data_IF_890064733494
#
_entry.id   IF_890064733494
#
_cell.length_a   1.000
_cell.length_b   1.000
_cell.length_c   1.000
_cell.angle_alpha   90.00
_cell.angle_beta   90.00
_cell.angle_gamma   90.00
#
_symmetry.space_group_name_H-M   'P 1'
#
loop_
_entity.id
_entity.type
_entity.pdbx_description
1 polymer ?
#
# COMPACT_ATOMS: atom_id res chain seq x y z
N UNK A 1 -84.05 -12.83 -25.89
CA UNK A 1 -84.93 -11.83 -26.00
C UNK A 1 -84.18 -10.49 -24.88
N UNK A 2 -83.97 -9.47 -25.86
CA UNK A 2 -84.05 -7.95 -24.75
C UNK A 2 -83.64 -7.87 -23.43
N UNK A 3 -82.51 -6.70 -23.60
CA UNK A 3 -82.06 -5.35 -24.00
C UNK A 3 -80.80 -4.68 -23.52
N UNK A 4 -80.62 -4.02 -24.24
CA UNK A 4 -79.49 -3.06 -23.67
C UNK A 4 -79.20 -1.83 -22.34
N UNK A 5 -78.43 -1.98 -21.69
CA UNK A 5 -77.28 -0.80 -21.47
C UNK A 5 -77.72 0.20 -20.50
N UNK A 6 -76.95 1.09 -19.68
CA UNK A 6 -75.58 0.31 -19.26
C UNK A 6 -75.80 2.12 -18.13
N UNK A 7 -74.85 1.91 -16.95
CA UNK A 7 -74.44 2.71 -15.61
C UNK A 7 -72.95 2.63 -15.14
N UNK A 8 -72.77 3.84 -15.93
CA UNK A 8 -71.20 4.24 -15.23
C UNK A 8 -70.93 4.63 -13.40
N UNK A 9 -70.12 4.03 -12.93
CA UNK A 9 -69.21 4.32 -11.56
C UNK A 9 -68.28 3.53 -11.62
N UNK A 10 -67.21 3.73 -11.26
CA UNK A 10 -65.99 4.94 -10.39
C UNK A 10 -64.96 4.68 -10.89
N UNK A 11 -64.06 5.84 -10.76
CA UNK A 11 -62.57 5.72 -10.67
C UNK A 11 -62.08 5.24 -9.28
N UNK A 12 -61.14 4.70 -8.97
CA UNK A 12 -60.55 4.05 -7.93
C UNK A 12 -59.08 3.38 -7.93
N UNK A 13 -58.01 4.64 -8.41
CA UNK A 13 -56.64 4.11 -8.87
C UNK A 13 -55.92 4.40 -7.43
N UNK A 14 -55.96 3.51 -6.63
CA UNK A 14 -55.42 3.91 -5.49
C UNK A 14 -53.72 3.37 -5.50
N UNK A 15 -53.18 4.10 -6.38
CA UNK A 15 -51.44 4.74 -6.11
C UNK A 15 -51.15 4.75 -4.41
N UNK A 16 -50.80 3.52 -4.26
CA UNK A 16 -50.25 3.71 -2.95
C UNK A 16 -48.39 4.54 -3.58
N UNK A 17 -48.65 5.34 -2.97
CA UNK A 17 -47.34 6.04 -2.81
C UNK A 17 -46.49 5.09 -1.48
N UNK A 18 -46.07 4.70 -1.50
CA UNK A 18 -44.81 4.38 -0.52
C UNK A 18 -43.40 5.19 -0.50
N UNK A 19 -43.95 6.83 0.29
CA UNK A 19 -43.32 7.59 0.67
C UNK A 19 -41.62 6.69 1.00
N UNK A 20 -40.74 6.32 0.14
CA UNK A 20 -39.36 5.82 0.75
C UNK A 20 -38.99 7.00 1.39
N UNK A 21 -38.84 6.75 2.56
CA UNK A 21 -37.37 7.64 3.34
C UNK A 21 -36.05 7.64 2.79
N UNK A 22 -35.88 8.09 1.49
CA UNK A 22 -34.65 8.53 1.23
C UNK A 22 -34.12 9.87 1.89
N UNK A 23 -34.12 9.32 2.89
CA UNK A 23 -33.02 10.19 4.03
C UNK A 23 -32.11 11.18 3.21
N UNK A 24 -32.15 12.74 3.28
CA UNK A 24 -31.50 13.75 2.58
C UNK A 24 -29.82 13.15 3.19
N UNK A 25 -29.52 12.21 2.84
CA UNK A 25 -27.41 12.13 3.03
C UNK A 25 -27.61 13.38 1.73
N UNK A 26 -27.21 14.34 1.16
CA UNK A 26 -27.05 14.84 0.38
C UNK A 26 -26.06 14.37 -0.60
N UNK A 27 -25.98 14.76 -1.73
CA UNK A 27 -25.32 14.20 -3.03
C UNK A 27 -23.38 14.75 -2.79
N UNK A 28 -22.56 13.33 -2.05
CA UNK A 28 -21.55 14.22 -1.85
C UNK A 28 -20.45 14.89 -3.00
N UNK A 29 -20.18 15.66 -2.82
CA UNK A 29 -19.44 16.56 -3.60
C UNK A 29 -17.23 15.60 -3.45
N UNK A 30 -16.63 15.68 -4.29
CA UNK A 30 -15.05 15.61 -3.98
C UNK A 30 -14.58 16.94 -3.47
N UNK A 31 -13.72 16.17 -2.27
CA UNK A 31 -13.30 17.69 -1.48
C UNK A 31 -14.26 17.85 -0.41
N UNK A 32 -15.04 17.10 0.04
CA UNK A 32 -16.15 17.31 1.05
C UNK A 32 -15.18 16.83 2.59
N UNK A 33 -15.30 17.59 3.45
CA UNK A 33 -15.03 17.51 4.74
C UNK A 33 -15.20 16.00 5.12
N UNK A 34 -13.94 15.07 6.05
CA UNK A 34 -14.45 13.72 5.74
C UNK A 34 -15.85 14.28 7.57
N UNK A 35 -16.38 13.04 7.48
CA UNK A 35 -17.49 13.03 8.25
C UNK A 35 -16.63 12.55 9.38
N UNK A 36 -17.73 12.26 10.90
CA UNK A 36 -17.20 11.59 12.03
C UNK A 36 -17.10 9.94 12.03
N UNK A 37 -17.99 9.32 11.17
CA UNK A 37 -17.76 8.24 10.61
C UNK A 37 -16.38 7.36 10.04
N UNK A 38 -16.21 8.56 8.89
CA UNK A 38 -15.16 8.44 7.92
C UNK A 38 -14.09 8.46 8.75
N UNK A 39 -13.58 9.23 9.77
CA UNK A 39 -12.57 9.32 10.51
C UNK A 39 -12.18 8.84 11.66
N UNK A 40 -13.73 7.95 12.04
CA UNK A 40 -13.68 6.71 12.90
C UNK A 40 -12.51 5.20 12.29
N UNK A 41 -13.54 5.68 10.48
CA UNK A 41 -12.33 4.55 9.94
C UNK A 41 -10.87 4.95 9.98
N UNK A 42 -10.75 6.34 9.16
CA UNK A 42 -9.52 6.37 9.17
C UNK A 42 -8.19 6.23 10.47
N UNK A 43 -8.84 6.75 11.47
CA UNK A 43 -8.36 6.59 12.58
C UNK A 43 -8.01 5.26 13.20
N UNK A 44 -8.59 3.98 12.70
CA UNK A 44 -8.61 2.87 12.89
C UNK A 44 -7.94 1.96 11.84
N UNK A 45 -7.55 2.72 10.69
CA UNK A 45 -7.17 2.41 9.72
C UNK A 45 -5.79 1.44 9.46
N UNK A 46 -4.61 1.69 10.06
CA UNK A 46 -3.54 1.51 10.25
C UNK A 46 -3.62 0.13 11.45
N UNK A 47 -4.54 0.38 12.61
CA UNK A 47 -4.52 -0.75 13.81
C UNK A 47 -5.17 -1.80 12.62
N UNK A 48 -5.86 -1.96 12.08
CA UNK A 48 -6.91 -3.15 11.31
C UNK A 48 -5.81 -3.64 10.48
N UNK A 49 -5.13 -3.14 9.91
CA UNK A 49 -3.90 -3.62 9.05
C UNK A 49 -3.05 -4.47 10.11
N UNK A 50 -2.47 -4.02 11.17
CA UNK A 50 -1.79 -4.65 12.16
C UNK A 50 -2.77 -6.06 12.75
N UNK A 51 -3.79 -6.19 12.86
CA UNK A 51 -4.73 -6.67 13.17
C UNK A 51 -5.12 -7.45 12.24
N UNK A 52 -5.04 -7.99 11.23
CA UNK A 52 -5.20 -8.98 10.32
C UNK A 52 -3.92 -9.27 10.18
N UNK A 53 -2.81 -8.67 10.61
CA UNK A 53 -1.62 -9.52 10.72
C UNK A 53 -0.52 -8.97 9.32
N UNK A 54 -0.72 -9.31 8.08
CA UNK A 54 -0.21 -9.20 7.15
C UNK A 54 -1.14 -8.40 6.37
N UNK A 55 -0.28 -8.70 4.92
CA UNK A 55 -1.01 -8.50 3.26
C UNK A 55 0.26 -9.08 2.18
N UNK A 56 -0.02 -9.17 0.66
CA UNK A 56 0.22 -9.25 -0.16
C UNK A 56 0.57 -7.46 -1.12
N UNK A 57 1.38 -6.99 -1.53
CA UNK A 57 1.55 -5.53 -1.29
C UNK A 57 2.36 -6.01 -2.98
N UNK A 58 1.76 -4.58 -3.74
CA UNK A 58 2.85 -3.60 -4.88
C UNK A 58 2.89 -2.68 -4.46
N UNK A 59 4.31 -1.87 -4.76
CA UNK A 59 4.60 -0.58 -4.38
C UNK A 59 5.46 -0.59 -6.31
N UNK A 60 4.91 0.51 -6.21
CA UNK A 60 5.76 1.04 -7.58
C UNK A 60 6.00 2.80 -7.34
N UNK A 61 7.28 3.07 -7.96
CA UNK A 61 8.01 4.22 -7.20
C UNK A 61 8.68 4.51 -8.63
N UNK A 62 8.49 5.46 -9.75
CA UNK A 62 8.99 6.09 -10.54
C UNK A 62 10.07 7.07 -9.95
N UNK A 63 11.56 7.04 -10.32
CA UNK A 63 12.48 7.50 -9.73
C UNK A 63 13.84 7.62 -10.94
N UNK A 64 13.51 8.90 -11.72
CA UNK A 64 14.46 9.53 -13.17
C UNK A 64 13.31 8.97 -13.99
N UNK A 65 13.96 9.67 -15.45
CA UNK A 65 13.30 9.64 -16.44
C UNK A 65 13.45 8.25 -16.85
N UNK A 66 12.32 7.74 -17.03
CA UNK A 66 11.83 6.21 -17.70
C UNK A 66 12.04 5.06 -16.66
N UNK A 67 12.76 5.53 -15.31
CA UNK A 67 13.09 4.09 -14.64
C UNK A 67 11.76 4.45 -13.71
N UNK A 68 11.77 2.53 -13.37
CA UNK A 68 10.59 2.62 -12.52
C UNK A 68 11.10 2.06 -11.68
N UNK A 69 10.95 1.62 -10.06
CA UNK A 69 11.29 0.54 -8.87
C UNK A 69 9.91 -0.49 -8.77
N UNK A 70 9.84 -1.27 -9.08
CA UNK A 70 8.46 -1.94 -8.77
C UNK A 70 8.80 -2.66 -7.45
N UNK A 71 8.03 -2.80 -6.29
CA UNK A 71 8.30 -3.95 -5.17
C UNK A 71 7.09 -4.97 -5.40
N UNK A 72 7.64 -5.98 -5.14
CA UNK A 72 6.07 -7.06 -5.52
C UNK A 72 6.46 -8.24 -4.55
N UNK A 73 5.28 -8.06 -3.37
CA UNK A 73 5.61 -9.29 -2.07
C UNK A 73 4.50 -9.41 -1.12
N UNK A 74 5.00 -9.51 0.06
CA UNK A 74 4.52 -9.84 1.74
C UNK A 74 4.98 -9.10 2.53
N UNK A 75 4.02 -8.56 3.46
CA UNK A 75 4.30 -8.46 4.35
C UNK A 75 3.58 -8.80 5.72
N UNK A 76 4.30 -8.93 7.04
CA UNK A 76 3.74 -9.47 8.15
C UNK A 76 3.81 -8.44 9.01
N UNK A 77 3.14 -7.61 9.17
CA UNK A 77 3.07 -6.51 10.26
C UNK A 77 2.57 -6.89 11.40
N UNK A 78 2.66 -7.83 12.10
CA UNK A 78 2.67 -8.60 13.69
C UNK A 78 4.57 -8.52 13.74
N UNK A 79 5.04 -9.40 12.57
CA UNK A 79 6.70 -9.64 12.89
C UNK A 79 7.49 -8.21 12.41
N UNK A 80 6.97 -7.42 11.42
CA UNK A 80 7.40 -6.37 11.01
C UNK A 80 8.91 -6.69 10.35
N UNK A 81 8.65 -8.15 9.07
CA UNK A 81 9.28 -8.01 8.17
C UNK A 81 8.26 -8.21 6.72
N UNK A 82 9.13 -8.10 5.86
CA UNK A 82 8.51 -8.06 4.63
C UNK A 82 9.90 -8.71 3.75
N UNK A 83 8.88 -9.80 2.30
CA UNK A 83 9.64 -10.40 1.58
C UNK A 83 9.47 -9.59 -0.30
N UNK A 84 9.79 -9.41 -1.15
CA UNK A 84 9.98 -8.82 -1.88
C UNK A 84 10.75 -9.02 -3.55
N UNK A 85 10.27 -9.23 -4.38
CA UNK A 85 10.63 -9.18 -5.45
C UNK A 85 10.90 -7.67 -6.09
N UNK A 86 12.06 -7.07 -6.22
CA UNK A 86 12.57 -5.61 -6.71
C UNK A 86 13.05 -5.54 -8.05
N UNK A 87 12.18 -4.91 -8.94
CA UNK A 87 12.20 -5.08 -10.37
C UNK A 87 12.31 -3.77 -10.54
N UNK A 88 13.67 -3.09 -11.25
CA UNK A 88 14.01 -1.94 -11.40
C UNK A 88 13.72 -2.12 -13.23
N UNK A 89 12.80 -1.17 -13.64
CA UNK A 89 12.59 -1.36 -15.18
C UNK A 89 13.15 -0.08 -15.96
N UNK A 90 13.55 -0.20 -16.95
CA UNK A 90 14.53 1.18 -17.66
C UNK A 90 13.74 1.66 -18.70
N UNK A 91 13.16 2.58 -19.13
CA UNK A 91 13.31 3.12 -20.18
C UNK A 91 13.80 3.39 -21.53
N UNK A 92 15.11 2.82 -21.29
CA UNK A 92 16.15 2.90 -22.44
C UNK A 92 16.45 1.36 -22.97
N UNK A 93 15.58 0.54 -23.12
CA UNK A 93 15.61 -0.85 -23.52
C UNK A 93 16.52 -1.73 -22.38
N UNK A 94 17.81 -1.44 -21.80
CA UNK A 94 18.34 -2.45 -21.26
C UNK A 94 17.67 -3.23 -20.58
N UNK A 95 17.92 -4.27 -19.95
CA UNK A 95 17.54 -5.58 -19.38
C UNK A 95 16.95 -4.88 -17.93
N UNK A 96 15.96 -5.25 -17.48
CA UNK A 96 15.40 -5.42 -15.88
C UNK A 96 16.82 -5.71 -14.75
N UNK A 97 16.80 -4.89 -13.86
CA UNK A 97 17.54 -5.25 -12.60
C UNK A 97 16.61 -5.93 -12.08
N UNK A 98 16.70 -7.41 -11.35
CA UNK A 98 15.63 -7.70 -10.70
C UNK A 98 16.54 -8.30 -9.03
N UNK A 99 16.02 -8.19 -8.05
CA UNK A 99 16.43 -8.94 -6.72
C UNK A 99 15.50 -9.42 -5.23
N UNK A 100 15.99 -10.23 -5.32
CA UNK A 100 14.96 -10.53 -3.78
C UNK A 100 15.53 -9.73 -2.64
N UNK A 101 14.25 -9.03 -1.98
CA UNK A 101 14.58 -8.68 -1.17
C UNK A 101 13.73 -9.18 0.71
N UNK A 102 14.57 -9.28 1.34
CA UNK A 102 13.94 -9.36 2.62
C UNK A 102 13.99 -8.19 3.31
N UNK A 103 13.40 -7.94 4.43
CA UNK A 103 13.70 -6.71 5.36
C UNK A 103 12.71 -6.64 6.25
N UNK A 104 13.42 -5.98 7.48
CA UNK A 104 12.82 -5.24 8.71
C UNK A 104 13.34 -3.71 9.06
N UNK A 105 12.38 -3.71 10.20
CA UNK A 105 13.06 -1.78 10.61
C UNK A 105 14.47 -1.57 10.63
N UNK A 106 15.62 -2.75 10.80
CA UNK A 106 16.30 -2.36 10.96
C UNK A 106 17.78 -2.58 9.95
N UNK A 107 16.90 -4.14 8.92
CA UNK A 107 18.19 -4.50 8.47
C UNK A 107 17.58 -4.78 6.74
N UNK A 108 18.33 -4.53 5.68
CA UNK A 108 17.64 -5.29 4.36
C UNK A 108 18.96 -6.14 4.03
N UNK A 109 18.05 -7.25 3.43
CA UNK A 109 18.73 -8.47 2.68
C UNK A 109 18.61 -8.11 1.74
N UNK A 110 19.73 -8.41 0.27
CA UNK A 110 19.22 -8.33 -0.86
C UNK A 110 19.91 -9.92 -1.17
N UNK A 111 18.91 -10.18 -2.39
CA UNK A 111 19.32 -11.82 -2.74
C UNK A 111 19.45 -11.75 -4.59
N UNK A 112 19.62 -12.67 -5.13
CA UNK A 112 19.97 -12.24 -6.87
C UNK A 112 21.05 -11.29 -7.04
N UNK A 113 22.09 -11.04 -6.61
CA UNK A 113 23.27 -10.08 -6.22
C UNK A 113 23.93 -10.36 -7.72
N UNK A 114 24.28 -9.51 -8.54
CA UNK A 114 24.86 -10.33 -8.90
C UNK A 114 26.43 -9.83 -9.63
N UNK A 115 27.04 -10.74 -9.65
CA UNK A 115 28.89 -11.02 -8.97
C UNK A 115 29.04 -11.15 -7.62
N UNK A 116 28.01 -11.06 -7.17
CA UNK A 116 28.31 -11.62 -5.47
C UNK A 116 29.32 -12.92 -4.93
N UNK A 117 29.14 -13.77 -5.67
CA UNK A 117 29.74 -15.04 -5.64
C UNK A 117 31.29 -14.81 -6.31
N UNK A 118 31.66 -14.41 -6.89
CA UNK A 118 32.68 -14.07 -7.45
C UNK A 118 33.68 -12.87 -6.58
N UNK A 119 32.88 -11.67 -6.09
CA UNK A 119 33.11 -10.68 -4.87
C UNK A 119 34.12 -11.59 -3.66
N UNK A 120 32.74 -13.00 -2.89
CA UNK A 120 33.18 -13.30 -1.78
C UNK A 120 34.21 -14.40 -1.87
N UNK A 121 34.23 -15.01 -3.29
CA UNK A 121 35.76 -15.77 -3.53
C UNK A 121 36.85 -15.00 -3.58
N UNK A 122 36.95 -13.91 -4.44
CA UNK A 122 38.13 -12.74 -4.19
C UNK A 122 38.48 -12.34 -2.96
N UNK A 123 37.35 -12.11 -2.27
CA UNK A 123 38.17 -11.74 -0.61
C UNK A 123 38.15 -12.89 0.33
N UNK A 124 37.88 -13.88 -0.17
CA UNK A 124 38.34 -15.03 0.51
C UNK A 124 37.28 -15.52 1.58
N UNK A 125 35.91 -14.91 1.67
CA UNK A 125 34.37 -14.97 2.41
C UNK A 125 34.06 -15.72 2.39
N UNK A 126 32.94 -16.83 2.80
CA UNK A 126 32.52 -18.22 2.63
C UNK A 126 31.33 -17.50 1.64
N UNK A 127 31.04 -18.82 0.87
CA UNK A 127 29.63 -18.66 0.23
C UNK A 127 28.28 -18.26 1.02
N UNK A 128 27.87 -16.75 0.09
CA UNK A 128 26.47 -16.49 0.43
C UNK A 128 25.69 -16.47 -0.67
N UNK A 129 24.54 -16.29 -0.60
CA UNK A 129 23.62 -16.32 -1.08
C UNK A 129 22.53 -14.70 -1.39
N UNK A 130 22.68 -14.34 0.19
CA UNK A 130 22.27 -12.76 0.66
C UNK A 130 23.77 -12.00 1.03
N UNK A 131 23.28 -10.52 0.69
CA UNK A 131 23.97 -9.63 1.62
C UNK A 131 23.28 -8.78 2.14
N UNK A 132 23.23 -8.34 3.32
CA UNK A 132 22.75 -7.63 4.31
C UNK A 132 23.47 -6.12 4.77
N UNK A 133 22.58 -5.40 4.85
CA UNK A 133 22.95 -4.04 5.71
C UNK A 133 21.99 -3.53 6.12
N UNK A 134 22.26 -2.49 7.02
CA UNK A 134 21.36 -1.75 7.99
C UNK A 134 20.57 -0.97 7.25
N UNK A 135 19.79 -0.97 7.82
CA UNK A 135 18.11 0.27 6.72
C UNK A 135 18.71 1.48 7.25
N UNK A 136 19.12 2.55 6.32
CA UNK A 136 19.21 3.78 5.78
C UNK A 136 18.51 4.85 6.49
N UNK A 137 18.88 5.68 6.78
CA UNK A 137 17.77 6.74 7.46
C UNK A 137 18.46 8.21 7.26
N UNK A 138 17.33 9.08 7.28
CA UNK A 138 17.30 10.34 6.62
C UNK A 138 17.39 11.00 5.35
N UNK A 139 17.37 12.26 4.78
CA UNK A 139 16.77 12.50 3.45
C UNK A 139 17.54 11.95 2.39
N UNK A 140 18.68 11.57 2.66
CA UNK A 140 19.74 10.94 1.08
C UNK A 140 19.87 9.21 1.35
N UNK A 141 18.31 8.38 2.20
CA UNK A 141 18.76 7.34 1.96
C UNK A 141 18.20 6.93 1.08
N UNK A 142 18.45 5.74 0.41
CA UNK A 142 18.49 4.71 -1.11
C UNK A 142 16.56 4.89 -0.89
N UNK A 143 16.28 5.33 -2.14
CA UNK A 143 14.84 4.70 -2.75
C UNK A 143 14.41 3.19 -1.83
N UNK A 144 15.07 2.42 -2.23
CA UNK A 144 14.43 0.87 -1.76
C UNK A 144 14.12 0.92 -0.22
N UNK A 145 15.27 1.76 0.74
CA UNK A 145 15.01 1.81 2.32
C UNK A 145 13.76 2.61 2.68
N UNK A 146 13.58 3.39 2.08
CA UNK A 146 12.46 4.41 1.46
C UNK A 146 11.11 4.05 1.60
N UNK A 147 11.00 2.63 0.59
CA UNK A 147 10.26 2.51 0.29
C UNK A 147 10.53 0.73 1.55
N UNK A 148 10.88 0.05 1.81
CA UNK A 148 10.39 -0.95 2.60
C UNK A 148 9.84 0.05 3.91
N UNK A 149 10.47 1.00 4.17
CA UNK A 149 9.74 1.49 5.13
C UNK A 149 8.76 1.68 5.30
N UNK A 150 8.17 2.45 4.41
CA UNK A 150 6.83 3.11 3.48
C UNK A 150 5.89 1.69 3.98
N UNK A 151 6.27 0.31 3.30
CA UNK A 151 5.47 -0.63 3.45
C UNK A 151 5.30 -1.04 5.27
N UNK A 152 6.16 -1.03 5.71
CA UNK A 152 6.44 -1.58 7.43
C UNK A 152 5.22 -0.61 7.92
N UNK A 153 5.37 0.73 7.74
CA UNK A 153 4.72 2.02 8.67
C UNK A 153 2.98 1.84 7.73
N UNK A 154 2.68 0.82 6.96
CA UNK A 154 1.28 0.93 6.54
C UNK A 154 0.68 -0.25 7.88
N UNK A 155 1.25 -0.82 8.98
CA UNK A 155 0.24 -0.87 10.18
C UNK A 155 0.87 -0.14 11.38
N UNK A 156 -0.24 -0.16 12.42
CA UNK A 156 -0.05 0.66 13.90
C UNK A 156 -0.35 -0.29 14.93
N UNK A 157 0.20 0.00 16.15
CA UNK A 157 0.08 -0.96 17.32
C UNK A 157 -1.59 -0.14 17.90
N UNK A 158 -2.02 0.71 17.65
CA UNK A 158 -2.84 1.54 18.41
C UNK A 158 -3.55 2.51 17.34
N UNK A 159 -4.99 2.49 17.36
CA UNK A 159 -5.52 3.57 17.16
C UNK A 159 -5.69 5.31 16.98
N UNK A 160 -5.29 5.97 15.53
CA UNK A 160 -5.21 7.07 16.06
C UNK A 160 -6.33 7.97 16.28
N UNK A 161 -5.92 9.18 16.74
CA UNK A 161 -7.84 9.88 17.42
C UNK A 161 -8.61 10.27 16.01
N UNK A 162 -9.65 10.05 15.99
CA UNK A 162 -10.39 10.67 15.40
C UNK A 162 -10.66 12.09 15.18
N UNK A 163 -10.72 12.60 16.37
CA UNK A 163 -10.70 13.58 16.30
C UNK A 163 -9.75 14.86 15.38
N UNK A 164 -8.30 13.52 15.46
CA UNK A 164 -7.24 14.65 14.43
C UNK A 164 -7.63 14.48 12.87
N UNK A 165 -8.14 13.83 12.33
CA UNK A 165 -8.76 13.63 11.06
C UNK A 165 -9.65 14.31 10.87
N UNK A 166 -10.82 15.25 11.18
CA UNK A 166 -11.89 16.16 11.50
C UNK A 166 -10.75 17.47 11.33
N UNK A 167 -9.87 17.99 12.21
CA UNK A 167 -9.47 19.11 12.84
C UNK A 167 -8.21 19.13 11.90
N UNK A 168 -7.71 18.16 11.03
CA UNK A 168 -6.54 18.67 9.84
C UNK A 168 -7.05 18.82 8.81
N UNK A 169 -8.72 18.84 8.51
CA UNK A 169 -9.08 18.83 6.96
C UNK A 169 -9.07 18.50 6.01
N UNK A 170 -8.90 16.89 6.26
CA UNK A 170 -8.48 15.83 5.76
C UNK A 170 -10.29 15.51 4.47
N UNK A 171 -9.79 15.51 3.66
CA UNK A 171 -11.33 15.51 2.51
C UNK A 171 -11.67 14.12 1.69
N UNK A 172 -13.05 13.66 1.57
CA UNK A 172 -13.30 12.75 0.68
C UNK A 172 -13.46 13.13 -0.78
N UNK A 173 -12.62 12.43 -1.33
CA UNK A 173 -12.58 12.14 -2.56
C UNK A 173 -13.08 11.63 -3.93
N UNK A 174 -14.09 10.77 -3.09
CA UNK A 174 -15.14 9.33 -4.54
C UNK A 174 -14.39 8.19 -3.83
N UNK A 175 -15.90 7.55 -4.74
CA UNK A 175 -15.47 6.54 -4.59
C UNK A 175 -14.53 5.88 -5.66
N UNK A 176 -13.87 4.94 -5.75
CA UNK A 176 -13.34 4.24 -6.84
C UNK A 176 -13.22 2.84 -6.71
N UNK A 177 -12.71 1.72 -8.14
CA UNK A 177 -11.83 0.47 -7.97
C UNK A 177 -10.67 0.29 -7.95
N UNK A 178 -9.87 -0.20 -6.74
CA UNK A 178 -8.85 -0.21 -6.89
C UNK A 178 -8.77 -2.19 -6.66
N UNK A 179 -7.98 -2.97 -7.64
CA UNK A 179 -8.03 -4.11 -7.83
C UNK A 179 -9.06 -4.78 -7.87
N UNK A 180 -10.18 -4.32 -7.99
CA UNK A 180 -11.33 -4.93 -8.55
C UNK A 180 -12.48 -4.79 -7.51
N UNK A 181 -11.64 -4.22 -6.24
CA UNK A 181 -12.87 -3.86 -4.91
C UNK A 181 -12.87 -2.54 -5.00
N UNK A 182 -14.40 -1.93 -4.20
CA UNK A 182 -14.94 -0.49 -4.11
C UNK A 182 -14.12 -0.12 -3.02
N UNK A 183 -13.50 1.06 -3.22
CA UNK A 183 -12.90 1.79 -2.36
C UNK A 183 -13.33 3.34 -1.82
N UNK A 184 -13.31 3.93 -0.83
CA UNK A 184 -13.69 5.32 0.15
C UNK A 184 -12.36 6.12 -0.65
N UNK A 185 -12.08 6.63 -1.25
CA UNK A 185 -10.52 7.45 -1.67
C UNK A 185 -10.82 8.96 -0.22
N UNK A 186 -9.87 9.15 0.45
CA UNK A 186 -9.24 10.23 1.29
C UNK A 186 -8.55 10.49 1.19
N UNK A 187 -7.96 12.16 1.24
CA UNK A 187 -6.96 13.30 0.88
C UNK A 187 -6.39 13.65 2.26
N UNK A 188 -5.39 13.43 2.55
CA UNK A 188 -4.81 14.20 3.85
C UNK A 188 -4.54 16.07 3.01
N UNK A 189 -4.48 17.06 3.87
CA UNK A 189 -4.33 18.47 3.62
C UNK A 189 -2.27 18.12 3.18
N UNK A 190 -1.48 17.35 3.40
CA UNK A 190 -0.48 16.96 2.88
C UNK A 190 -0.35 16.68 1.95
N UNK A 191 -1.96 16.05 0.99
CA UNK A 191 -1.39 15.79 -0.63
C UNK A 191 -1.14 13.97 -0.80
N UNK A 192 -1.20 12.73 0.41
CA UNK A 192 -0.89 11.68 0.66
C UNK A 192 -2.40 11.38 0.35
N UNK A 193 -3.22 10.43 -0.51
CA UNK A 193 -4.14 9.92 -0.35
C UNK A 193 -4.47 8.59 -0.09
N UNK A 194 -5.51 7.62 0.57
CA UNK A 194 -5.44 6.39 1.16
C UNK A 194 -7.09 5.83 0.28
N UNK A 195 -7.07 5.02 -0.02
CA UNK A 195 -8.14 4.50 -0.69
C UNK A 195 -8.79 2.79 0.32
N UNK A 196 -9.48 3.25 1.07
CA UNK A 196 -10.28 2.03 2.33
C UNK A 196 -11.01 1.19 1.58
N UNK A 197 -11.03 0.03 1.87
CA UNK A 197 -12.04 -0.73 1.24
C UNK A 197 -13.30 -0.58 2.02
N UNK A 198 -14.34 -0.39 1.27
CA UNK A 198 -15.70 -0.16 1.63
C UNK A 198 -16.69 -1.32 2.54
N UNK A 199 -15.80 -2.75 2.03
CA UNK A 199 -16.45 -4.15 2.76
C UNK A 199 -15.77 -4.40 4.07
N UNK A 200 -14.60 -3.85 4.25
CA UNK A 200 -13.58 -4.59 5.22
C UNK A 200 -13.07 -3.73 6.26
N UNK A 201 -12.99 -2.04 5.88
CA UNK A 201 -12.26 -0.97 5.93
C UNK A 201 -11.11 -0.63 6.14
N UNK A 202 -10.39 -1.64 5.35
CA UNK A 202 -8.75 -2.09 5.37
C UNK A 202 -8.36 -1.50 3.96
N UNK A 203 -7.06 -0.81 4.17
CA UNK A 203 -5.92 0.21 3.82
C UNK A 203 -5.91 -0.89 1.79
N UNK A 204 -6.56 -0.25 0.86
CA UNK A 204 -6.37 -0.89 -0.12
C UNK A 204 -5.29 -0.30 -1.33
N UNK A 205 -5.20 1.09 -0.77
CA UNK A 205 -4.13 1.37 -1.54
C UNK A 205 -3.69 2.65 -0.89
N UNK A 206 -2.32 3.42 -0.56
CA UNK A 206 -2.13 4.20 -0.28
C UNK A 206 -0.84 5.29 -1.39
N UNK A 207 -1.06 6.48 -1.38
CA UNK A 207 -0.22 7.46 -2.62
C UNK A 207 0.09 8.35 -1.62
N UNK A 208 1.58 8.87 -2.18
CA UNK A 208 1.74 9.72 -1.84
C UNK A 208 3.33 10.17 -2.65
N UNK A 209 3.77 11.47 -2.36
CA UNK A 209 4.98 11.91 -3.14
C UNK A 209 5.99 11.91 -2.37
N UNK A 210 7.05 11.81 -2.80
CA UNK A 210 8.57 11.61 -1.92
C UNK A 210 9.17 12.90 -2.36
N UNK A 211 10.08 13.46 -1.38
CA UNK A 211 10.59 14.69 -1.64
C UNK A 211 10.91 15.07 -2.58
N UNK A 212 11.45 15.84 -3.57
CA UNK A 212 12.24 16.47 -4.37
C UNK A 212 11.62 15.01 -5.92
N UNK A 213 10.40 14.65 -5.74
CA UNK A 213 10.16 14.05 -6.86
C UNK A 213 8.79 14.41 -7.13
N UNK A 214 8.32 14.44 -8.67
CA UNK A 214 7.35 14.91 -9.69
C UNK A 214 6.15 13.45 -9.55
N UNK A 215 6.75 12.50 -9.52
CA UNK A 215 5.60 11.21 -10.02
C UNK A 215 5.91 10.58 -8.65
N UNK A 216 4.12 10.10 -8.29
CA UNK A 216 3.57 9.39 -7.15
C UNK A 216 4.51 8.04 -6.91
N UNK A 217 4.68 7.20 -5.74
CA UNK A 217 4.60 6.79 -4.99
C UNK A 217 3.37 5.96 -5.12
N UNK A 218 3.13 4.81 -5.55
CA UNK A 218 1.41 3.91 -4.85
C UNK A 218 2.27 2.62 -4.55
N UNK A 219 1.37 2.49 -3.48
CA UNK A 219 0.94 1.30 -2.58
C UNK A 219 -0.30 0.22 -2.45
N UNK A 220 0.16 -0.49 -2.92
CA UNK A 220 -1.61 -1.16 -3.05
C UNK A 220 -1.56 -2.45 -2.35
N UNK A 221 -2.13 -2.45 -1.16
CA UNK A 221 -2.54 -3.79 -0.79
C UNK A 221 -3.77 -4.77 -1.04
N UNK A 222 -3.19 -6.12 -0.93
CA UNK A 222 -4.39 -7.02 -1.45
C UNK A 222 -4.44 -8.49 -0.61
N UNK A 223 -5.02 -9.30 -0.30
CA UNK A 223 -5.04 -10.91 0.17
C UNK A 223 -4.65 -10.52 2.10
N UNK A 224 -5.20 -9.13 2.65
CA UNK A 224 -5.00 -9.26 4.12
C UNK A 224 -4.82 -10.64 5.18
N UNK A 225 -4.19 -10.79 5.58
CA UNK A 225 -4.56 -12.14 6.01
C UNK A 225 -3.29 -12.30 7.07
N UNK A 226 -3.13 -13.04 8.20
CA UNK A 226 -2.07 -13.58 8.79
C UNK A 226 -0.49 -13.88 7.74
N UNK A 227 0.78 -13.55 8.21
CA UNK A 227 2.21 -14.04 7.64
C UNK A 227 2.96 -14.41 8.12
N UNK A 228 3.71 -15.28 7.49
CA UNK A 228 5.10 -15.65 8.54
C UNK A 228 6.19 -15.55 7.65
N UNK A 229 7.15 -14.58 7.72
CA UNK A 229 8.13 -14.32 6.93
C UNK A 229 9.47 -14.84 7.88
N UNK A 230 10.54 -15.70 7.26
CA UNK A 230 11.73 -16.01 7.78
C UNK A 230 12.20 -15.18 6.78
N UNK A 231 13.30 -14.61 7.38
CA UNK A 231 14.46 -13.81 6.62
C UNK A 231 15.39 -14.22 7.11
N UNK A 232 16.38 -14.64 5.92
CA UNK A 232 18.11 -15.25 5.74
C UNK A 232 18.54 -15.49 7.56
N UNK A 233 19.29 -16.57 6.96
CA UNK A 233 20.38 -17.13 8.05
C UNK A 233 21.64 -16.44 8.06
N UNK A 234 22.26 -16.58 8.99
CA UNK A 234 23.68 -15.92 8.96
C UNK A 234 24.47 -16.62 8.37
N UNK A 235 24.20 -17.71 8.31
CA UNK A 235 25.50 -19.05 6.96
C UNK A 235 24.83 -18.49 5.64
N UNK A 236 23.18 -17.96 5.56
CA UNK A 236 23.20 -17.56 3.98
C UNK A 236 23.58 -16.79 3.64
N UNK A 237 24.16 -15.87 4.74
CA UNK A 237 24.50 -13.98 4.23
C UNK A 237 25.43 -13.14 4.77
N UNK A 238 26.29 -12.56 3.74
CA UNK A 238 27.38 -11.79 4.14
C UNK A 238 27.43 -10.54 4.47
N UNK A 239 27.84 -9.89 5.61
CA UNK A 239 27.70 -8.93 6.53
C UNK A 239 28.30 -7.42 5.37
N UNK A 240 27.37 -6.98 4.85
CA UNK A 240 27.89 -5.68 3.72
C UNK A 240 28.39 -4.58 4.62
N UNK A 241 27.91 -4.57 6.15
CA UNK A 241 28.67 -3.27 6.89
C UNK A 241 30.10 -3.83 7.32
N UNK A 242 30.04 -5.04 7.52
CA UNK A 242 31.49 -5.57 8.19
C UNK A 242 32.48 -5.86 6.81
N UNK A 243 31.59 -6.00 5.27
CA UNK A 243 32.50 -6.04 3.97
C UNK A 243 32.22 -4.92 3.09
N UNK A 244 32.38 -3.51 3.33
CA UNK A 244 31.97 -2.42 2.56
C UNK A 244 32.55 -2.31 1.03
N UNK A 245 33.95 -3.45 0.76
CA UNK A 245 34.23 -3.70 -0.62
C UNK A 245 33.40 -4.59 -0.98
N UNK A 246 32.77 -5.78 -0.66
CA UNK A 246 31.86 -6.26 -1.39
C UNK A 246 30.45 -5.53 -1.62
N UNK A 247 30.12 -4.89 -0.51
CA UNK A 247 28.90 -4.10 -0.81
C UNK A 247 28.97 -2.82 -2.34
N UNK A 248 30.28 -2.64 -1.89
CA UNK A 248 30.63 -1.64 -3.12
C UNK A 248 30.37 -1.97 -4.99
N UNK A 249 31.29 -3.35 -4.68
CA UNK A 249 31.46 -3.98 -5.76
C UNK A 249 29.97 -4.92 -6.42
N UNK A 250 29.16 -5.08 -5.45
CA UNK A 250 27.60 -5.35 -6.41
C UNK A 250 26.98 -4.60 -6.12
N UNK A 251 27.09 -3.05 -5.80
CA UNK A 251 26.02 -1.95 -5.55
C UNK A 251 25.02 -1.98 -5.20
N UNK A 252 25.60 -2.09 -3.45
CA UNK A 252 24.59 -1.97 -2.52
C UNK A 252 25.55 -0.52 -1.42
#
# INVERSE_FOLDING_TARGET
MSRRRPLLATLGLAVALLTGCSGDAGDRETGDAVTQEEAGVLAQLLARNGEEGGADFVVTAPYGEGTVLTLTGEVDFTGAVGRAQAVTAYGDERPDDTRTLFFTADQLWFGDVPGLAQALAGAGLPEAAYVRRPVATGEESPLTDVLVRLVLNLSAAEADDAGAFQDAAYTWEGDRSVDGQLTAVYASPSGWTVAVDRSSDLLAQFVTRLPGQEEDVTVTLSDHGPRVIEVPEDEQTADGAAHPEIAATVGL
#
